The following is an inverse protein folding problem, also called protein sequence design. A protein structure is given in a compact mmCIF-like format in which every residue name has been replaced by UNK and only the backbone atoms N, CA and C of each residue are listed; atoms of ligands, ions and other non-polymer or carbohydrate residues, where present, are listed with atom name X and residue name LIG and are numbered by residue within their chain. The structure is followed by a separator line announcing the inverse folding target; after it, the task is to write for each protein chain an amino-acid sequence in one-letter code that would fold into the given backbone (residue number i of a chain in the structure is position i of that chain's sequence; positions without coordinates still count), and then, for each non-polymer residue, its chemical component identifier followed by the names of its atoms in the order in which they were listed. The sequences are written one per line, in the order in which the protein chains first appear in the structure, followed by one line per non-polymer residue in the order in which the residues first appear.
data_IF_427725505172
#
_entry.id   IF_427725505172
#
_cell.length_a   1.000
_cell.length_b   1.000
_cell.length_c   1.000
_cell.angle_alpha   90.00
_cell.angle_beta   90.00
_cell.angle_gamma   90.00
#
_symmetry.space_group_name_H-M   'P 1'
#
loop_
_entity.id
_entity.type
_entity.pdbx_description
1 polymer ?
#
# COMPACT_ATOMS: atom_id res chain seq x y z
N UNK A 1 35.59 -3.03 25.41
CA UNK A 1 35.12 -2.82 27.01
C UNK A 1 33.47 -2.16 26.22
N UNK A 2 33.31 -1.06 25.88
CA UNK A 2 32.41 -0.65 25.75
C UNK A 2 31.23 -0.79 24.63
N UNK A 3 32.18 -1.28 23.58
CA UNK A 3 31.33 -1.95 22.13
C UNK A 3 31.10 -2.77 22.62
N UNK A 4 31.87 -3.92 23.67
CA UNK A 4 31.02 -5.48 23.79
C UNK A 4 29.65 -5.28 24.76
N UNK A 5 29.64 -3.91 25.78
CA UNK A 5 28.47 -3.92 26.48
C UNK A 5 27.19 -3.03 25.87
N UNK A 6 27.63 -2.26 25.08
CA UNK A 6 26.49 -2.10 24.00
C UNK A 6 26.39 -2.94 23.33
N UNK A 7 26.72 -3.73 22.63
CA UNK A 7 26.37 -4.70 21.75
C UNK A 7 25.45 -6.11 22.36
N UNK A 8 25.66 -5.98 23.74
CA UNK A 8 25.27 -7.28 24.61
C UNK A 8 23.94 -6.39 25.17
N UNK A 9 24.18 -5.47 25.43
CA UNK A 9 22.60 -4.53 26.10
C UNK A 9 21.75 -4.57 24.37
N UNK A 10 21.92 -4.13 23.22
CA UNK A 10 21.35 -4.29 21.88
C UNK A 10 20.76 -5.78 21.88
N UNK A 11 21.73 -6.90 22.06
CA UNK A 11 21.16 -8.14 21.81
C UNK A 11 19.95 -8.43 22.65
N UNK A 12 20.21 -8.04 24.10
CA UNK A 12 19.09 -8.45 25.53
C UNK A 12 17.56 -7.87 24.77
N UNK A 13 18.04 -6.49 24.49
CA UNK A 13 16.38 -5.58 23.92
C UNK A 13 16.08 -6.75 22.98
N UNK A 14 16.79 -6.85 21.66
CA UNK A 14 16.27 -7.59 20.35
C UNK A 14 15.65 -8.91 20.79
N UNK A 15 16.61 -9.44 21.95
CA UNK A 15 15.56 -10.74 22.53
C UNK A 15 14.41 -10.51 23.36
N UNK A 16 14.18 -9.60 24.54
CA UNK A 16 12.95 -8.96 24.73
C UNK A 16 11.82 -8.48 23.77
N UNK A 17 12.16 -7.90 22.88
CA UNK A 17 11.12 -7.77 21.77
C UNK A 17 10.68 -8.56 20.91
N UNK A 18 11.12 -10.05 20.81
CA UNK A 18 10.82 -11.43 20.27
C UNK A 18 11.42 -11.17 18.89
N UNK A 19 12.47 -10.21 18.33
CA UNK A 19 13.27 -9.57 17.18
C UNK A 19 14.19 -10.72 16.91
N UNK A 20 15.07 -11.75 17.96
CA UNK A 20 15.83 -13.01 18.00
C UNK A 20 14.93 -14.12 18.99
N UNK A 21 14.33 -14.86 18.31
CA UNK A 21 14.45 -16.20 19.40
C UNK A 21 15.76 -17.74 18.81
N UNK A 22 15.64 -18.00 19.85
CA UNK A 22 16.82 -19.20 19.88
C UNK A 22 16.48 -19.73 18.41
N UNK A 23 17.98 -19.41 17.39
CA UNK A 23 18.20 -20.46 16.26
C UNK A 23 16.80 -20.47 15.35
N UNK A 24 15.80 -19.90 15.67
CA UNK A 24 14.61 -19.83 14.65
C UNK A 24 14.72 -19.03 13.66
N UNK A 25 14.98 -18.49 12.51
CA UNK A 25 15.29 -16.94 12.07
C UNK A 25 13.96 -16.56 12.34
N UNK A 26 13.81 -15.45 12.66
CA UNK A 26 12.53 -14.52 13.67
C UNK A 26 11.32 -14.53 12.13
N UNK A 27 10.31 -15.59 12.30
CA UNK A 27 9.49 -15.31 11.38
C UNK A 27 9.28 -14.08 11.68
N UNK A 28 9.78 -13.22 10.90
CA UNK A 28 8.95 -11.75 10.75
C UNK A 28 7.51 -12.22 10.36
N UNK A 29 6.84 -11.81 11.17
CA UNK A 29 5.10 -11.81 11.01
C UNK A 29 5.33 -11.08 9.71
N UNK A 30 4.68 -11.96 8.67
CA UNK A 30 4.69 -11.39 7.27
C UNK A 30 3.84 -10.26 7.38
N UNK A 31 4.57 -8.73 7.18
CA UNK A 31 3.97 -7.62 7.76
C UNK A 31 2.52 -7.88 6.45
N UNK A 32 1.50 -7.36 7.13
CA UNK A 32 0.70 -7.17 6.06
C UNK A 32 0.94 -6.54 4.13
N UNK A 33 2.03 -5.64 4.62
CA UNK A 33 2.32 -5.52 3.45
C UNK A 33 3.24 -6.25 2.53
N UNK A 34 3.73 -7.15 2.91
CA UNK A 34 3.71 -8.25 2.21
C UNK A 34 2.86 -9.42 1.09
N UNK A 35 1.90 -9.02 2.28
CA UNK A 35 0.35 -9.62 1.54
C UNK A 35 0.32 -8.92 0.06
N UNK A 36 -0.16 -7.46 0.79
CA UNK A 36 -0.55 -6.59 -0.30
C UNK A 36 0.33 -6.35 -1.78
N UNK A 37 1.83 -6.55 -1.22
CA UNK A 37 2.44 -6.47 -2.41
C UNK A 37 2.19 -7.60 -3.28
N UNK A 38 2.29 -8.58 -2.25
CA UNK A 38 1.39 -9.85 -3.34
C UNK A 38 0.50 -10.32 -4.09
N UNK A 39 -0.47 -9.72 -3.53
CA UNK A 39 -2.02 -9.52 -4.00
C UNK A 39 -1.91 -8.74 -4.88
N UNK A 40 -1.24 -7.48 -5.34
CA UNK A 40 -1.27 -7.05 -6.45
C UNK A 40 0.13 -6.94 -7.10
N UNK A 41 1.21 -7.48 -7.25
CA UNK A 41 1.50 -8.81 -8.83
C UNK A 41 1.03 -9.31 -8.99
N UNK A 42 0.29 -10.56 -8.00
CA UNK A 42 -0.76 -11.36 -8.75
C UNK A 42 -1.82 -11.11 -9.70
N UNK A 43 -2.35 -9.62 -9.47
CA UNK A 43 -3.16 -9.20 -10.14
C UNK A 43 -2.57 -8.31 -11.57
N UNK A 44 -1.44 -8.21 -11.41
CA UNK A 44 -0.27 -7.57 -12.14
C UNK A 44 -1.12 -6.05 -12.22
N UNK A 45 -1.32 -5.53 -10.87
CA UNK A 45 -1.72 -4.46 -10.68
C UNK A 45 -0.21 -3.36 -10.45
N UNK A 46 0.29 -2.34 -11.34
CA UNK A 46 1.22 -1.79 -11.53
C UNK A 46 1.52 -0.45 -10.54
N UNK A 47 0.37 -0.07 -10.45
CA UNK A 47 0.16 1.52 -9.59
C UNK A 47 -0.87 1.42 -8.98
N UNK A 48 -1.00 2.03 -7.58
CA UNK A 48 -2.26 2.17 -6.77
C UNK A 48 -1.92 3.34 -6.14
N UNK A 49 -2.90 3.81 -5.02
CA UNK A 49 -3.09 4.77 -4.03
C UNK A 49 -3.44 4.55 -2.71
N UNK A 50 -2.52 4.94 -1.99
CA UNK A 50 -2.84 4.33 -0.42
C UNK A 50 -2.70 5.40 0.21
N UNK A 51 -2.56 5.30 1.57
CA UNK A 51 -2.00 6.05 2.94
C UNK A 51 -0.63 6.26 2.93
N UNK A 52 -0.24 7.48 3.40
CA UNK A 52 1.26 7.60 3.50
C UNK A 52 1.98 6.23 4.19
N UNK A 53 2.02 5.85 5.09
CA UNK A 53 2.98 4.58 5.53
C UNK A 53 2.68 3.42 4.52
N UNK A 54 1.63 3.10 3.69
CA UNK A 54 1.17 2.13 3.05
C UNK A 54 2.33 2.04 1.81
N UNK A 55 1.60 3.79 0.97
CA UNK A 55 2.41 3.71 -0.19
C UNK A 55 4.10 3.97 -0.39
N UNK A 56 4.71 4.11 1.12
CA UNK A 56 5.83 4.33 0.91
C UNK A 56 6.96 2.65 0.53
N UNK A 57 6.06 2.09 1.85
CA UNK A 57 6.66 0.84 1.92
C UNK A 57 6.15 -0.11 1.29
N UNK A 58 4.83 -0.59 0.37
CA UNK A 58 4.84 -1.01 -0.61
C UNK A 58 4.97 -0.93 -1.85
N UNK A 59 5.51 0.85 -2.21
CA UNK A 59 6.88 0.91 -3.27
C UNK A 59 8.09 0.42 -3.40
N UNK A 60 8.72 0.07 -1.58
CA UNK A 60 9.86 -0.07 -1.62
C UNK A 60 10.24 -1.77 -1.46
N UNK A 61 8.88 -2.40 -0.89
CA UNK A 61 8.81 -3.65 -0.64
C UNK A 61 9.39 -4.40 -1.90
N UNK A 62 7.70 -3.98 -3.06
CA UNK A 62 8.01 -4.29 -4.60
C UNK A 62 9.58 -3.67 -5.48
N UNK A 63 10.43 -3.25 -4.60
CA UNK A 63 11.38 -3.16 -5.56
C UNK A 63 10.98 -1.78 -6.92
N UNK A 64 10.31 -1.33 -6.64
CA UNK A 64 9.76 -0.09 -7.84
C UNK A 64 8.79 -1.28 -8.80
N UNK A 65 8.12 -1.96 -8.71
CA UNK A 65 7.59 -2.59 -9.50
C UNK A 65 6.10 -2.50 -9.64
N UNK A 66 5.99 -2.50 -8.36
CA UNK A 66 4.43 -1.18 -8.12
C UNK A 66 4.48 0.13 -7.30
N UNK A 67 4.14 0.96 -7.93
CA UNK A 67 4.81 2.61 -7.66
C UNK A 67 3.31 2.92 -6.78
N UNK A 68 2.93 2.77 -5.27
CA UNK A 68 1.76 3.18 -4.86
C UNK A 68 1.93 4.85 -4.60
N UNK A 69 1.19 5.61 -4.72
CA UNK A 69 0.91 7.11 -4.45
C UNK A 69 -0.04 7.13 -3.35
N UNK A 70 0.59 8.03 -2.77
CA UNK A 70 -0.51 8.64 -1.01
C UNK A 70 -2.04 9.11 -1.71
N UNK A 71 -2.81 9.14 -0.60
CA UNK A 71 -4.00 10.11 -0.75
C UNK A 71 -3.59 11.79 -0.07
N UNK A 72 -2.68 12.56 -1.58
CA UNK A 72 -3.01 13.57 -1.04
C UNK A 72 -2.41 14.91 -2.21
N UNK A 73 -2.76 16.13 -1.54
CA UNK A 73 -2.23 17.10 -3.06
C UNK A 73 -1.08 17.05 -3.32
N UNK A 74 -0.48 17.42 -2.01
CA UNK A 74 1.07 17.24 -2.15
C UNK A 74 2.37 16.19 -1.47
N UNK A 75 1.84 14.91 -2.82
CA UNK A 75 2.77 14.01 -2.15
C UNK A 75 4.36 13.95 -1.80
N UNK A 76 4.92 13.34 -0.59
CA UNK A 76 6.05 13.82 0.03
C UNK A 76 7.07 12.91 -1.02
N UNK A 77 6.70 11.81 -1.22
CA UNK A 77 7.56 10.67 -2.04
C UNK A 77 7.21 11.12 -3.72
N UNK A 78 8.40 11.39 -4.27
CA UNK A 78 9.21 11.57 -5.66
C UNK A 78 7.91 10.61 -6.17
N UNK A 79 7.82 9.20 -5.86
CA UNK A 79 7.23 8.10 -6.26
C UNK A 79 5.74 8.43 -6.56
N UNK A 80 5.34 8.55 -5.59
CA UNK A 80 3.44 9.61 -5.53
C UNK A 80 3.56 10.32 -7.10
N UNK A 81 4.62 11.80 -7.14
CA UNK A 81 4.71 12.12 -8.15
C UNK A 81 4.64 11.56 -9.53
N UNK A 82 5.51 10.76 -9.63
CA UNK A 82 5.47 9.61 -10.94
C UNK A 82 3.99 8.98 -11.67
N UNK A 83 3.75 8.25 -10.15
CA UNK A 83 2.46 7.87 -10.62
C UNK A 83 1.53 8.61 -10.84
N UNK A 84 1.30 9.89 -10.36
CA UNK A 84 0.55 10.83 -11.02
C UNK A 84 0.43 11.20 -12.64
N UNK A 85 1.70 11.40 -13.11
CA UNK A 85 2.21 11.15 -14.41
C UNK A 85 2.10 10.28 -15.23
N UNK A 86 1.72 8.97 -14.86
CA UNK A 86 1.11 7.83 -15.54
C UNK A 86 -0.19 7.89 -15.73
N UNK A 87 0.14 7.61 -16.93
CA UNK A 87 -1.30 7.61 -18.27
C UNK A 87 -2.09 5.87 -18.17
N UNK A 88 -1.60 5.20 -16.98
CA UNK A 88 -2.11 3.91 -16.81
C UNK A 88 -2.91 3.58 -16.37
N UNK A 89 -4.25 3.53 -17.63
CA UNK A 89 -5.65 2.93 -17.27
C UNK A 89 -5.63 2.15 -16.25
N UNK A 90 -4.96 0.78 -15.74
CA UNK A 90 -5.05 0.28 -14.72
C UNK A 90 -4.79 0.35 -13.51
N UNK A 91 -5.14 0.84 -12.55
CA UNK A 91 -4.71 1.15 -11.01
C UNK A 91 -5.70 0.31 -10.16
N UNK A 92 -5.29 0.82 -8.65
CA UNK A 92 -6.06 0.17 -7.43
C UNK A 92 -5.98 1.33 -6.49
N UNK A 93 -7.17 1.19 -6.04
CA UNK A 93 -7.58 2.46 -4.21
C UNK A 93 -7.47 1.11 -3.32
N UNK A 94 -6.05 1.29 -2.61
CA UNK A 94 -6.50 0.31 -0.84
C UNK A 94 -6.35 1.16 -0.09
N UNK A 95 -7.67 1.07 0.13
CA UNK A 95 -8.39 2.61 1.48
C UNK A 95 -8.28 1.23 2.74
N UNK A 96 -8.87 1.28 3.80
CA UNK A 96 -9.21 0.97 5.27
C UNK A 96 -10.48 1.97 5.80
N UNK A 97 -11.51 1.19 6.48
CA UNK A 97 -12.23 2.33 7.55
C UNK A 97 -13.12 3.09 6.90
N UNK A 98 -12.98 4.32 7.12
CA UNK A 98 -13.78 5.22 6.38
C UNK A 98 -13.36 5.70 5.33
N UNK A 99 -12.33 5.34 4.51
CA UNK A 99 -11.89 5.91 3.65
C UNK A 99 -12.51 4.79 2.58
N UNK A 100 -12.36 3.41 2.99
CA UNK A 100 -12.93 2.28 2.04
C UNK A 100 -14.10 2.73 1.79
N UNK A 101 -15.34 2.90 2.85
CA UNK A 101 -16.82 3.26 2.56
C UNK A 101 -16.87 4.44 1.86
N UNK A 102 -16.06 5.34 1.90
CA UNK A 102 -16.17 6.54 0.98
C UNK A 102 -15.78 6.36 -0.52
N UNK A 103 -14.71 5.77 -0.77
CA UNK A 103 -14.40 4.89 -2.05
C UNK A 103 -15.62 4.25 -2.78
N UNK A 104 -16.17 3.16 -2.12
CA UNK A 104 -17.68 2.32 -2.52
C UNK A 104 -18.32 3.53 -2.29
N UNK A 105 -18.98 4.02 -1.78
CA UNK A 105 -20.33 5.06 -1.84
C UNK A 105 -19.87 5.77 -3.12
N UNK A 106 -19.15 6.55 -3.37
CA UNK A 106 -18.76 6.99 -4.78
C UNK A 106 -18.52 6.41 -6.03
N UNK A 107 -17.53 4.73 -5.82
CA UNK A 107 -18.19 3.95 -6.76
C UNK A 107 -19.32 3.54 -7.55
N UNK A 108 -20.49 3.69 -6.25
CA UNK A 108 -21.79 2.66 -6.44
C UNK A 108 -22.70 3.89 -6.91
N UNK A 109 -22.35 5.28 -6.50
CA UNK A 109 -23.19 6.80 -7.03
C UNK A 109 -23.22 6.99 -8.13
N UNK A 110 -22.04 6.55 -8.57
CA UNK A 110 -21.62 6.82 -10.25
C UNK A 110 -21.65 5.30 -11.34
N UNK A 111 -21.93 4.36 -10.17
CA UNK A 111 -22.16 3.53 -11.29
C UNK A 111 -20.74 3.09 -12.03
N UNK A 112 -19.89 2.88 -11.75
CA UNK A 112 -18.79 2.38 -12.21
C UNK A 112 -18.75 1.30 -11.54
N UNK A 113 -18.64 0.15 -12.28
CA UNK A 113 -17.92 -1.56 -12.07
C UNK A 113 -17.05 -1.36 -11.95
N UNK A 114 -16.11 -2.78 -10.43
CA UNK A 114 -15.15 -2.43 -9.86
C UNK A 114 -15.02 -4.32 -9.58
N UNK A 115 -13.83 -4.25 -9.39
CA UNK A 115 -13.16 -5.81 -8.20
C UNK A 115 -13.17 -5.44 -6.99
N UNK A 116 -13.38 -6.17 -6.36
CA UNK A 116 -12.96 -5.56 -4.72
C UNK A 116 -12.30 -7.12 -4.13
N UNK A 117 -11.30 -7.01 -2.87
CA UNK A 117 -11.04 -7.75 -2.38
C UNK A 117 -10.36 -7.33 -0.97
N UNK A 118 -10.81 -7.90 -0.03
CA UNK A 118 -10.06 -7.63 1.49
C UNK A 118 -8.36 -8.07 1.29
N UNK A 119 -7.41 -7.58 2.10
CA UNK A 119 -6.35 -8.16 2.14
C UNK A 119 -5.81 -7.48 3.65
N UNK A 120 -5.48 -8.49 4.83
CA UNK A 120 -5.50 -8.27 6.04
C UNK A 120 -6.84 -6.88 6.39
N UNK A 121 -6.56 -5.62 6.99
CA UNK A 121 -6.95 -4.39 7.04
C UNK A 121 -7.67 -3.83 5.98
N UNK A 122 -7.28 -3.91 5.16
CA UNK A 122 -7.17 -2.84 3.53
C UNK A 122 -8.30 -3.62 2.57
N UNK A 123 -9.12 -2.82 2.51
CA UNK A 123 -9.69 -2.49 0.99
C UNK A 123 -9.61 -2.54 -0.28
N UNK A 124 -9.68 -3.27 -1.48
CA UNK A 124 -8.34 -3.32 -2.41
C UNK A 124 -9.66 -2.74 -3.73
N UNK A 125 -9.69 -2.00 -4.10
CA UNK A 125 -10.67 -1.61 -5.36
C UNK A 125 -9.88 -1.71 -6.56
N UNK A 126 -10.11 -2.43 -7.91
CA UNK A 126 -9.42 -2.08 -9.35
C UNK A 126 -9.95 -2.74 -10.18
N UNK A 127 -10.27 -2.75 -11.61
CA UNK A 127 -10.45 -3.03 -12.59
C UNK A 127 -11.56 -2.31 -12.92
N UNK A 128 -11.77 -0.77 -12.57
CA UNK A 128 -12.73 0.21 -12.72
C UNK A 128 -13.01 0.17 -14.50
N UNK A 129 -14.67 -0.35 -14.23
CA UNK A 129 -15.28 0.04 -16.00
C UNK A 129 -16.43 1.10 -15.79
N UNK A 130 -16.48 1.68 -16.60
CA UNK A 130 -18.14 2.76 -16.26
C UNK A 130 -17.10 4.03 -17.27
N UNK A 131 -18.16 4.97 -17.39
CA UNK A 131 -17.96 6.58 -18.38
C UNK A 131 -16.32 6.58 -17.87
N UNK A 132 -15.48 6.75 -19.08
CA UNK A 132 -14.19 7.07 -18.97
C UNK A 132 -13.91 8.85 -18.21
N UNK A 133 -14.88 9.32 -18.17
CA UNK A 133 -14.50 11.03 -17.70
C UNK A 133 -15.27 10.46 -15.95
N UNK A 134 -15.62 9.67 -15.65
CA UNK A 134 -15.94 9.48 -14.11
C UNK A 134 -15.11 8.27 -13.37
N UNK A 135 -14.06 7.61 -14.41
CA UNK A 135 -13.15 7.21 -14.05
C UNK A 135 -11.85 7.89 -13.82
N UNK A 136 -11.95 8.75 -14.30
CA UNK A 136 -10.97 10.00 -14.94
C UNK A 136 -11.20 10.76 -13.25
N UNK A 137 -12.24 11.08 -13.44
CA UNK A 137 -12.95 12.35 -11.97
C UNK A 137 -11.97 11.54 -10.42
N UNK A 138 -12.95 9.90 -10.62
CA UNK A 138 -11.86 9.10 -9.65
C UNK A 138 -10.58 9.20 -9.42
N UNK A 139 -9.87 9.46 -10.07
CA UNK A 139 -8.32 9.35 -10.06
C UNK A 139 -8.25 11.11 -9.47
N UNK A 140 -8.45 12.00 -10.01
CA UNK A 140 -8.10 13.46 -9.57
C UNK A 140 -8.87 13.23 -8.27
N UNK A 141 -10.00 12.59 -7.88
CA UNK A 141 -10.44 12.28 -6.56
C UNK A 141 -9.64 12.17 -4.99
N UNK A 142 -8.97 10.95 -5.89
CA UNK A 142 -7.72 10.42 -4.93
C UNK A 142 -6.50 11.60 -4.82
N UNK A 143 -6.14 11.83 -5.75
CA UNK A 143 -4.78 12.78 -5.77
C UNK A 143 -5.18 14.27 -5.24
N UNK A 144 -6.26 14.52 -4.76
CA UNK A 144 -7.22 15.80 -4.10
C UNK A 144 -6.80 15.85 -2.70
#
# INVERSE_FOLDING_TARGET
IWICFYSFTNYLTFQERGLIEENKVVKLKKHFIHSLVGFLEAEKIAVAYSDYGTAGSGSYLSGGRINISEYSANPVYKTAQRVRSMTTPRFAIIAKDNHATTYQNYLQENKIDYKTATVSEYEIFWDFSGDDTVVQNLRSLISN
#
